data_IF_887442680207
#
_entry.id   IF_887442680207
#
_cell.length_a   1.000
_cell.length_b   1.000
_cell.length_c   1.000
_cell.angle_alpha   90.00
_cell.angle_beta   90.00
_cell.angle_gamma   90.00
#
_symmetry.space_group_name_H-M   'P 1'
#
loop_
_entity.id
_entity.type
_entity.pdbx_description
1 polymer ?
#
# COMPACT_ATOMS: atom_id res chain seq x y z
N UNK A 1 -22.63 28.64 -43.21
CA UNK A 1 -21.80 27.62 -43.04
C UNK A 1 -21.25 27.02 -41.51
N UNK A 2 -22.22 26.11 -41.13
CA UNK A 2 -22.25 25.56 -39.29
C UNK A 2 -21.06 24.66 -39.04
N UNK A 3 -20.29 25.59 -37.75
CA UNK A 3 -18.99 24.48 -37.45
C UNK A 3 -20.06 23.88 -36.26
N UNK A 4 -19.02 22.35 -36.57
CA UNK A 4 -19.50 21.28 -35.71
C UNK A 4 -19.73 22.09 -34.14
N UNK A 5 -20.03 21.49 -33.36
CA UNK A 5 -20.53 21.39 -31.85
C UNK A 5 -18.75 20.60 -31.73
N UNK A 6 -18.51 21.76 -30.90
CA UNK A 6 -17.13 20.75 -30.04
C UNK A 6 -17.88 19.84 -29.46
N UNK A 7 -17.50 18.20 -28.82
CA UNK A 7 -17.60 17.90 -27.92
C UNK A 7 -17.21 17.67 -26.90
N UNK A 8 -17.91 17.99 -25.99
CA UNK A 8 -17.17 18.16 -24.22
C UNK A 8 -16.74 17.18 -23.94
N UNK A 9 -15.64 16.94 -23.46
CA UNK A 9 -14.91 15.54 -23.29
C UNK A 9 -15.74 14.90 -22.13
N UNK A 10 -16.06 14.06 -22.53
CA UNK A 10 -16.70 12.44 -21.38
C UNK A 10 -16.20 12.35 -20.45
N UNK A 11 -16.76 12.91 -19.31
CA UNK A 11 -16.50 12.45 -18.07
C UNK A 11 -16.03 11.15 -18.25
N UNK A 12 -14.99 10.65 -17.75
CA UNK A 12 -14.29 9.76 -17.71
C UNK A 12 -15.49 8.05 -16.74
N UNK A 13 -15.23 7.33 -17.73
CA UNK A 13 -16.67 6.24 -17.22
C UNK A 13 -16.03 5.59 -15.38
N UNK A 14 -16.89 5.89 -14.48
CA UNK A 14 -16.77 5.49 -13.34
C UNK A 14 -15.73 4.00 -12.95
N UNK A 15 -15.56 3.25 -13.84
CA UNK A 15 -14.73 2.27 -14.05
C UNK A 15 -14.10 2.12 -14.71
N UNK A 16 -13.15 3.58 -15.32
CA UNK A 16 -12.12 3.42 -15.88
C UNK A 16 -10.61 2.59 -14.91
N UNK A 17 -9.96 1.61 -15.02
CA UNK A 17 -9.04 1.63 -14.31
C UNK A 17 -8.26 2.75 -13.73
N UNK A 18 -8.33 3.10 -12.99
CA UNK A 18 -7.54 4.63 -12.70
C UNK A 18 -6.12 3.89 -13.06
N UNK A 19 -5.30 4.60 -13.85
CA UNK A 19 -4.01 4.29 -13.98
C UNK A 19 -3.06 5.07 -13.44
N UNK A 20 -2.24 4.62 -12.56
CA UNK A 20 -1.59 5.14 -12.02
C UNK A 20 0.65 5.15 -12.11
N UNK A 21 0.81 6.36 -12.01
CA UNK A 21 1.86 6.74 -12.47
C UNK A 21 3.06 6.72 -11.02
N UNK A 22 3.78 5.68 -11.20
CA UNK A 22 4.38 5.17 -9.82
C UNK A 22 5.86 6.08 -9.99
N UNK A 23 6.56 7.18 -10.20
CA UNK A 23 7.40 7.40 -9.95
C UNK A 23 8.23 8.44 -8.92
N UNK A 24 9.06 7.51 -8.07
CA UNK A 24 9.53 8.39 -6.50
C UNK A 24 10.98 7.91 -6.54
N UNK A 25 11.98 9.19 -7.33
CA UNK A 25 13.45 9.01 -7.61
C UNK A 25 13.54 9.10 -6.09
N UNK A 26 14.32 8.79 -5.21
CA UNK A 26 14.90 9.14 -4.13
C UNK A 26 13.82 9.45 -2.93
N UNK A 27 12.57 9.03 -3.28
CA UNK A 27 11.09 9.72 -2.28
C UNK A 27 11.49 9.22 -0.98
N UNK A 28 10.76 9.53 -0.06
CA UNK A 28 10.62 9.31 1.60
C UNK A 28 9.37 8.17 1.15
N UNK A 29 9.42 7.05 2.27
CA UNK A 29 9.22 6.05 2.33
C UNK A 29 7.64 6.28 2.47
N UNK A 30 7.27 7.48 3.38
CA UNK A 30 6.12 7.41 4.27
C UNK A 30 5.17 8.57 2.48
N UNK A 31 6.06 9.17 1.84
CA UNK A 31 5.51 9.43 0.89
C UNK A 31 4.13 8.30 -0.26
N UNK A 32 5.32 7.61 -0.35
CA UNK A 32 4.93 6.35 -1.29
C UNK A 32 3.79 5.46 -0.21
N UNK A 33 4.13 5.16 1.33
CA UNK A 33 2.50 4.82 1.42
C UNK A 33 1.60 5.60 2.09
N UNK A 34 1.47 7.07 2.23
CA UNK A 34 0.27 7.61 1.69
C UNK A 34 -0.41 7.73 0.10
N UNK A 35 0.12 7.35 -1.05
CA UNK A 35 -0.12 6.73 -2.30
C UNK A 35 -0.99 5.56 -1.87
N UNK A 36 -0.05 4.33 -1.57
CA UNK A 36 -0.83 3.08 -0.93
C UNK A 36 -1.89 3.19 -0.14
N UNK A 37 -1.84 3.87 1.14
CA UNK A 37 -3.24 4.20 1.61
C UNK A 37 -4.20 4.68 0.35
N UNK A 38 -4.31 6.03 -0.04
CA UNK A 38 -5.19 6.41 -1.04
C UNK A 38 -5.09 4.74 -2.21
N UNK A 39 -4.11 4.28 -2.90
CA UNK A 39 -4.53 3.23 -3.60
C UNK A 39 -5.59 1.61 -2.87
N UNK A 40 -5.17 1.68 -1.58
CA UNK A 40 -5.96 0.93 -1.15
C UNK A 40 -7.25 0.99 -0.38
N UNK A 41 -7.67 2.62 -0.19
CA UNK A 41 -8.18 3.29 0.74
C UNK A 41 -8.32 2.67 2.15
N UNK A 42 -6.84 1.72 2.44
CA UNK A 42 -7.04 1.55 4.06
C UNK A 42 -6.04 1.89 5.02
N UNK A 43 -6.14 2.24 6.45
CA UNK A 43 -5.46 3.49 7.21
C UNK A 43 -4.48 2.65 7.38
N UNK A 44 -2.95 3.34 7.09
CA UNK A 44 -1.60 3.02 7.62
C UNK A 44 -1.09 3.78 9.23
N UNK A 45 -0.24 2.56 10.21
CA UNK A 45 -0.42 2.65 11.03
C UNK A 45 1.40 2.41 11.22
N UNK A 46 2.47 3.02 10.93
CA UNK A 46 3.70 3.78 10.78
C UNK A 46 4.26 3.42 11.65
N UNK A 47 5.17 2.86 12.38
CA UNK A 47 6.10 2.73 13.25
C UNK A 47 7.22 3.74 13.40
N UNK A 48 7.69 3.97 14.44
CA UNK A 48 9.38 4.95 14.08
C UNK A 48 10.43 4.93 13.76
N UNK A 49 10.56 3.39 13.08
CA UNK A 49 11.45 2.80 12.51
C UNK A 49 10.93 2.98 11.17
N UNK A 50 9.88 2.95 11.06
CA UNK A 50 9.83 3.78 9.10
C UNK A 50 9.90 5.52 8.81
N UNK A 51 11.83 4.58 8.25
CA UNK A 51 12.28 5.91 7.92
C UNK A 51 13.06 5.61 6.49
N UNK A 52 13.56 6.29 5.79
CA UNK A 52 14.32 6.00 4.84
C UNK A 52 14.28 6.26 3.36
N UNK A 53 15.14 6.55 2.62
CA UNK A 53 14.20 6.61 1.20
C UNK A 53 13.79 4.89 0.16
N UNK A 54 13.43 5.56 -0.96
CA UNK A 54 12.73 4.34 -1.68
C UNK A 54 12.93 5.14 -2.70
N UNK A 55 13.48 4.18 -4.19
CA UNK A 55 13.34 4.49 -5.32
C UNK A 55 12.75 3.41 -5.92
N UNK A 56 11.40 4.09 -6.61
CA UNK A 56 10.59 3.67 -7.78
C UNK A 56 10.84 4.36 -9.52
N UNK A 57 11.00 3.60 -9.99
CA UNK A 57 10.83 3.78 -11.40
C UNK A 57 9.98 3.32 -12.23
N UNK A 58 8.61 3.57 -12.10
CA UNK A 58 7.93 2.92 -13.38
C UNK A 58 7.22 3.63 -14.57
N UNK A 59 8.05 3.35 -16.01
CA UNK A 59 8.00 3.92 -17.19
C UNK A 59 6.76 4.51 -17.88
N UNK A 60 5.79 3.30 -17.58
CA UNK A 60 4.32 3.47 -18.08
C UNK A 60 3.51 3.52 -16.67
N UNK A 61 2.17 4.34 -17.19
CA UNK A 61 0.89 3.79 -15.89
C UNK A 61 0.50 2.75 -16.12
N UNK A 62 0.25 2.09 -14.34
CA UNK A 62 0.21 0.74 -14.39
C UNK A 62 -1.48 0.49 -13.45
N UNK A 63 -1.71 -0.09 -13.30
CA UNK A 63 -3.81 -0.39 -13.19
C UNK A 63 -3.05 -0.17 -11.59
N UNK A 64 -4.69 0.61 -10.82
CA UNK A 64 -4.27 0.69 -9.17
C UNK A 64 -3.53 -0.68 -8.91
N UNK A 65 -3.98 -1.78 -9.24
CA UNK A 65 -3.89 -2.96 -8.47
C UNK A 65 -2.43 -3.70 -8.68
N UNK A 66 -1.62 -3.42 -9.82
CA UNK A 66 -0.26 -4.14 -10.04
C UNK A 66 0.40 -2.18 -9.23
N UNK A 67 -0.38 -1.52 -9.34
CA UNK A 67 0.52 -0.49 -8.34
C UNK A 67 0.51 -0.69 -6.54
N UNK A 68 -0.55 -1.17 -6.32
CA UNK A 68 -0.18 -1.43 -4.98
C UNK A 68 0.63 -2.71 -4.70
N UNK A 69 0.69 -3.92 -5.92
CA UNK A 69 1.58 -4.98 -5.50
C UNK A 69 2.98 -4.48 -5.66
N UNK A 70 3.23 -3.18 -6.62
CA UNK A 70 4.70 -2.68 -6.64
C UNK A 70 5.56 -1.94 -5.96
N UNK A 71 4.45 -1.31 -5.30
CA UNK A 71 4.36 -0.43 -3.93
C UNK A 71 5.17 -1.29 -2.49
N UNK A 72 4.25 -2.78 -2.30
CA UNK A 72 4.42 -3.31 -1.27
C UNK A 72 5.46 -4.32 -1.84
N UNK A 73 5.81 -4.72 -3.08
CA UNK A 73 7.28 -5.31 -3.48
C UNK A 73 8.96 -4.10 -3.15
N UNK A 74 8.05 -3.15 -3.25
CA UNK A 74 9.41 -2.03 -2.76
C UNK A 74 9.69 -1.80 -1.28
N UNK A 75 8.36 -1.56 -1.07
CA UNK A 75 8.55 -1.66 0.34
C UNK A 75 9.41 -3.09 1.38
N UNK A 76 9.01 -4.07 1.00
CA UNK A 76 9.62 -5.08 1.25
C UNK A 76 11.01 -5.32 1.28
N UNK A 77 11.69 -5.18 -0.29
CA UNK A 77 13.16 -4.81 -0.33
C UNK A 77 13.53 -4.06 0.36
N UNK A 78 13.03 -2.83 0.62
CA UNK A 78 13.93 -1.97 2.08
C UNK A 78 13.41 -2.28 3.32
N UNK A 79 13.00 -3.78 3.43
CA UNK A 79 13.08 -4.46 4.91
C UNK A 79 11.62 -3.74 5.28
N UNK A 80 10.67 -3.21 4.93
CA UNK A 80 9.76 -2.71 5.31
C UNK A 80 8.64 -3.56 5.32
N UNK A 81 7.78 -3.96 6.33
CA UNK A 81 6.59 -4.89 6.31
C UNK A 81 5.00 -4.14 6.34
N UNK A 82 4.27 -4.69 5.50
CA UNK A 82 3.28 -4.08 5.53
C UNK A 82 1.81 -5.44 5.81
N UNK A 83 1.62 -5.19 7.58
CA UNK A 83 0.48 -6.32 7.95
C UNK A 83 -0.55 -6.13 8.07
N UNK A 84 -1.38 -6.20 8.02
CA UNK A 84 -2.64 -6.35 7.79
C UNK A 84 -3.59 -6.20 9.33
N UNK A 85 -3.70 -5.70 9.94
CA UNK A 85 -3.64 -5.33 11.82
C UNK A 85 -5.49 -5.23 11.98
N UNK A 86 -6.22 -5.25 10.91
CA UNK A 86 -7.92 -4.90 11.05
C UNK A 86 -8.81 -5.36 9.66
N UNK A 87 -9.70 -5.05 9.41
CA UNK A 87 -10.22 -4.98 8.17
C UNK A 87 -10.06 -3.94 7.13
N UNK A 88 -9.50 -2.81 7.68
CA UNK A 88 -9.60 -1.80 6.88
C UNK A 88 -8.17 -0.97 8.03
N UNK A 89 -7.34 -1.58 8.06
CA UNK A 89 -5.85 -1.38 9.24
C UNK A 89 -4.97 -2.09 8.62
N UNK A 90 -4.05 -1.50 8.32
CA UNK A 90 -2.45 -1.95 8.33
C UNK A 90 -1.41 -1.29 8.86
N UNK A 91 -0.47 -2.08 9.64
CA UNK A 91 0.47 -1.92 10.41
C UNK A 91 2.06 -1.86 9.47
N UNK A 92 2.35 -0.91 9.08
CA UNK A 92 3.65 -0.62 8.27
C UNK A 92 5.13 -0.72 9.61
N UNK A 93 5.55 -1.43 9.57
CA UNK A 93 6.52 -2.14 10.20
C UNK A 93 8.19 -1.90 9.70
N UNK A 94 9.14 -1.32 10.10
CA UNK A 94 10.42 -0.97 9.61
C UNK A 94 11.64 -2.12 9.54
N UNK A 95 12.50 -2.10 8.81
CA UNK A 95 13.51 -2.72 8.60
C UNK A 95 14.13 -2.63 10.33
N UNK A 96 14.39 -4.15 11.34
CA UNK A 96 14.83 -4.24 11.87
C UNK A 96 13.81 -4.85 12.89
N UNK A 97 12.71 -4.41 12.61
CA UNK A 97 11.38 -4.66 13.74
C UNK A 97 11.16 -6.64 12.90
N UNK A 98 10.84 -7.35 13.20
CA UNK A 98 10.82 -8.81 13.15
C UNK A 98 9.44 -8.87 12.58
N UNK A 99 8.33 -8.80 11.58
CA UNK A 99 7.24 -9.08 10.87
C UNK A 99 6.26 -10.16 11.41
N UNK A 100 6.81 -11.21 12.08
CA UNK A 100 6.77 -12.26 13.18
C UNK A 100 6.32 -12.11 14.42
N UNK A 101 6.19 -10.79 14.73
CA UNK A 101 5.51 -10.39 16.28
C UNK A 101 4.39 -10.01 15.91
N UNK A 102 3.81 -10.30 14.52
CA UNK A 102 2.12 -10.78 14.86
C UNK A 102 1.83 -11.57 16.06
N UNK A 103 0.99 -11.43 17.52
CA UNK A 103 0.80 -11.98 18.19
C UNK A 103 0.32 -13.17 17.89
N UNK A 104 0.96 -14.34 17.51
CA UNK A 104 0.94 -15.50 17.91
C UNK A 104 -0.36 -15.97 19.27
N UNK A 105 -1.63 -15.86 18.39
CA UNK A 105 -2.60 -16.21 19.56
C UNK A 105 -2.00 -17.40 20.29
N UNK A 106 -1.48 -17.29 21.92
CA UNK A 106 -1.26 -18.55 22.61
C UNK A 106 -2.61 -18.69 23.25
N UNK A 107 -2.99 -20.13 22.65
CA UNK A 107 -4.21 -20.52 23.16
C UNK A 107 -3.55 -21.33 24.34
N UNK A 108 -3.43 -20.95 25.30
CA UNK A 108 -3.18 -21.21 26.59
C UNK A 108 -5.04 -21.86 26.65
N UNK A 109 -5.12 -23.22 26.09
CA UNK A 109 -6.16 -23.91 26.16
C UNK A 109 -5.96 -24.96 27.81
N UNK A 110 -5.88 -24.50 28.88
CA UNK A 110 -5.93 -24.93 29.87
C UNK A 110 -7.15 -25.96 30.53
N UNK A 111 -7.24 -26.92 29.33
CA UNK A 111 -7.93 -28.10 29.36
C UNK A 111 -7.42 -29.37 29.50
N UNK A 112 -6.30 -30.22 29.68
CA UNK A 112 -6.36 -31.68 30.41
C UNK A 112 -5.73 -32.31 31.48
N UNK A 113 -6.32 -31.47 32.89
CA UNK A 113 -6.47 -32.06 33.93
C UNK A 113 -7.87 -32.67 34.27
N UNK A 114 -7.79 -33.71 34.49
CA UNK A 114 -8.71 -34.52 35.23
C UNK A 114 -8.22 -36.11 35.80
N UNK A 115 -9.12 -36.66 36.46
CA UNK A 115 -9.17 -35.89 38.00
C UNK A 115 -8.01 -36.42 39.02
#
# INVERSE_FOLDING_TARGET
>A
MANPPAEAPVPPPPNAPAMVRLQFPNSDVVDVLHLYEQLTGKKLVMDNFVQGKVNIFIAKDVSREEAVKIIEMSMSLNGISLVPAGRDLVDVVGAGQNPRKAPVPIVSDLADIPP
#
